data_IF_231317496254
#
_entry.id   IF_231317496254
#
_cell.length_a   1.000
_cell.length_b   1.000
_cell.length_c   1.000
_cell.angle_alpha   90.00
_cell.angle_beta   90.00
_cell.angle_gamma   90.00
#
_symmetry.space_group_name_H-M   'P 1'
#
loop_
_entity.id
_entity.type
_entity.pdbx_description
1 polymer ?
#
# COMPACT_ATOMS: atom_id res chain seq x y z
N UNK A 1 12.23 0.82 17.97
CA UNK A 1 10.57 0.17 18.33
C UNK A 1 10.23 -0.42 17.15
N UNK A 2 10.46 -1.72 16.50
CA UNK A 2 9.75 -2.38 15.36
C UNK A 2 8.23 -2.30 15.39
N UNK A 3 7.55 -2.15 14.44
CA UNK A 3 5.89 -2.41 14.38
C UNK A 3 5.90 -4.04 15.06
N UNK A 4 4.69 -4.03 15.86
CA UNK A 4 4.40 -6.17 16.05
C UNK A 4 4.00 -6.50 14.66
N UNK A 5 4.80 -7.76 14.89
CA UNK A 5 4.59 -8.68 13.23
C UNK A 5 2.82 -8.36 13.15
N UNK A 6 2.23 -8.66 13.72
CA UNK A 6 0.40 -9.22 13.55
C UNK A 6 0.29 -7.24 12.49
N UNK A 7 0.78 -6.34 13.08
CA UNK A 7 0.37 -5.14 12.01
C UNK A 7 0.93 -4.96 10.64
N UNK A 8 2.04 -6.46 10.15
CA UNK A 8 2.55 -6.05 9.30
C UNK A 8 1.66 -7.12 8.27
N UNK A 9 1.48 -8.10 9.40
CA UNK A 9 0.78 -9.36 8.19
C UNK A 9 -0.81 -8.47 8.30
N UNK A 10 -1.63 -7.98 9.03
CA UNK A 10 -2.67 -7.02 8.54
C UNK A 10 -2.97 -6.30 7.48
N UNK A 11 -1.89 -5.19 7.71
CA UNK A 11 -1.74 -4.39 6.39
C UNK A 11 -1.58 -5.19 4.56
N UNK A 12 -0.67 -6.22 5.11
CA UNK A 12 -0.51 -7.32 3.96
C UNK A 12 -1.54 -7.70 3.77
N UNK A 13 -2.32 -8.31 4.59
CA UNK A 13 -4.15 -8.82 3.92
C UNK A 13 -4.64 -8.18 3.26
N UNK A 14 -4.47 -6.88 3.80
CA UNK A 14 -5.85 -6.08 3.09
C UNK A 14 -5.20 -5.55 1.89
N UNK A 15 -4.03 -5.05 1.35
CA UNK A 15 -3.50 -5.00 0.00
C UNK A 15 -3.68 -5.89 -0.88
N UNK A 16 -3.48 -7.28 -0.18
CA UNK A 16 -3.52 -8.62 -1.05
C UNK A 16 -4.72 -8.60 -1.47
N UNK A 17 -5.74 -8.52 -0.47
CA UNK A 17 -7.52 -8.61 -0.69
C UNK A 17 -7.98 -7.17 -1.49
N UNK A 18 -7.05 -6.04 -1.47
CA UNK A 18 -7.58 -4.74 -2.54
C UNK A 18 -6.97 -4.76 -3.56
N UNK A 19 -5.94 -5.63 -3.88
CA UNK A 19 -5.00 -5.39 -5.11
C UNK A 19 -5.34 -7.07 -6.15
N UNK A 20 -5.86 -8.07 -5.48
CA UNK A 20 -5.89 -9.39 -5.68
C UNK A 20 -4.25 -9.96 -5.90
N UNK A 21 -3.52 -9.44 -5.51
CA UNK A 21 -1.94 -9.78 -5.51
C UNK A 21 -1.39 -10.55 -4.60
N UNK A 22 -0.42 -10.71 -4.29
CA UNK A 22 0.29 -11.14 -3.27
C UNK A 22 1.29 -9.79 -3.52
N UNK A 23 1.34 -9.46 -2.13
CA UNK A 23 2.27 -8.28 -1.80
C UNK A 23 3.82 -9.31 -0.93
N UNK A 24 4.62 -8.29 -1.36
CA UNK A 24 5.77 -8.71 -0.33
C UNK A 24 5.92 -7.55 1.03
N UNK A 25 6.89 -8.54 1.76
CA UNK A 25 7.05 -7.36 2.85
C UNK A 25 8.65 -7.41 2.54
N UNK A 26 8.97 -6.08 2.31
CA UNK A 26 10.54 -5.97 2.45
C UNK A 26 10.86 -4.91 3.16
N UNK A 27 12.31 -5.65 3.81
CA UNK A 27 13.18 -4.68 5.19
C UNK A 27 13.75 -3.64 3.99
N UNK A 28 13.73 -2.60 4.77
CA UNK A 28 14.40 -1.17 4.05
C UNK A 28 15.47 -1.12 4.46
N UNK A 29 16.26 -1.76 5.22
CA UNK A 29 17.53 -2.16 5.06
C UNK A 29 18.11 -2.98 4.10
N UNK A 30 17.15 -3.76 3.46
CA UNK A 30 17.41 -4.79 2.39
C UNK A 30 17.80 -4.12 1.00
N UNK A 31 16.99 -3.53 0.89
CA UNK A 31 16.29 -2.52 -0.35
C UNK A 31 17.97 -2.20 -1.24
N UNK A 32 18.07 -2.23 -2.01
CA UNK A 32 18.87 -1.50 -3.25
C UNK A 32 18.48 -0.38 -3.16
N UNK A 33 19.26 0.76 -3.12
CA UNK A 33 19.10 1.88 -3.16
C UNK A 33 19.40 2.66 -4.75
N UNK A 34 20.15 1.82 -5.15
CA UNK A 34 20.20 1.64 -6.83
C UNK A 34 19.27 1.23 -7.66
N UNK A 35 18.35 0.45 -7.41
CA UNK A 35 17.17 0.23 -8.02
C UNK A 35 16.23 1.17 -8.28
N UNK A 36 15.53 1.77 -9.40
CA UNK A 36 14.86 2.84 -9.36
C UNK A 36 13.67 2.51 -9.74
N UNK A 37 12.80 0.86 -8.95
CA UNK A 37 11.95 0.99 -8.33
C UNK A 37 11.55 0.78 -6.99
N UNK A 38 12.72 1.43 -6.34
CA UNK A 38 12.12 1.55 -5.49
C UNK A 38 12.64 3.16 -4.79
N UNK A 39 13.30 4.13 -5.88
CA UNK A 39 14.18 5.12 -5.99
C UNK A 39 12.78 5.94 -4.92
N UNK A 40 11.54 5.98 -5.31
CA UNK A 40 10.69 7.01 -4.14
C UNK A 40 10.14 6.20 -2.84
N UNK A 41 10.54 5.16 -2.52
CA UNK A 41 10.58 4.60 -1.29
C UNK A 41 11.80 5.30 -0.25
N UNK A 42 13.24 4.76 -1.25
CA UNK A 42 14.30 5.35 -0.53
C UNK A 42 14.21 6.94 -0.28
N UNK A 43 13.73 7.69 -1.34
CA UNK A 43 13.57 9.55 -1.70
C UNK A 43 12.89 9.89 -0.02
N UNK A 44 11.80 8.91 0.01
CA UNK A 44 10.31 8.96 1.16
C UNK A 44 11.40 8.85 2.62
N UNK A 45 11.67 7.58 2.71
CA UNK A 45 12.97 7.65 4.08
C UNK A 45 14.26 8.25 4.57
N UNK A 46 14.76 8.91 2.90
CA UNK A 46 15.64 9.98 3.35
C UNK A 46 15.22 11.56 4.08
N UNK A 47 13.75 11.83 3.44
CA UNK A 47 13.31 12.55 3.88
C UNK A 47 12.90 12.34 5.37
N UNK A 48 12.33 11.79 5.84
CA UNK A 48 11.45 11.29 7.22
C UNK A 48 12.01 10.25 7.98
N UNK A 49 12.99 9.67 7.68
CA UNK A 49 13.60 8.57 8.39
C UNK A 49 12.48 7.33 8.77
N UNK A 50 12.75 6.61 9.94
CA UNK A 50 11.84 5.91 10.32
C UNK A 50 10.05 6.87 10.37
N UNK A 51 10.06 7.56 10.56
CA UNK A 51 8.41 8.40 10.33
C UNK A 51 8.00 7.74 9.22
N UNK A 52 8.29 7.74 8.41
CA UNK A 52 8.10 7.21 6.89
C UNK A 52 7.36 6.16 6.90
N UNK A 53 8.00 5.01 7.28
CA UNK A 53 7.37 3.48 8.05
C UNK A 53 6.29 3.39 8.96
N UNK A 54 5.44 1.78 8.59
CA UNK A 54 5.10 1.46 7.22
C UNK A 54 4.81 2.17 6.21
N UNK A 55 6.02 1.69 4.46
CA UNK A 55 5.62 2.26 3.49
C UNK A 55 4.59 1.20 2.80
N UNK A 56 3.69 1.43 2.34
CA UNK A 56 3.13 0.57 1.16
C UNK A 56 3.40 1.55 -0.60
N UNK A 57 3.51 0.54 -1.23
CA UNK A 57 4.22 1.07 -2.13
C UNK A 57 3.72 0.06 -3.30
N UNK A 58 2.99 0.34 -4.52
CA UNK A 58 2.18 -0.53 -5.46
C UNK A 58 2.83 0.41 -7.09
N UNK A 59 2.71 -0.22 -7.84
CA UNK A 59 3.32 0.11 -9.13
C UNK A 59 4.15 1.22 -9.38
N UNK A 60 5.23 1.62 -8.67
CA UNK A 60 5.77 2.96 -8.64
C UNK A 60 5.23 3.82 -7.85
N UNK A 61 4.32 3.50 -7.21
CA UNK A 61 3.79 4.65 -6.38
C UNK A 61 3.58 4.33 -4.80
N UNK A 62 3.61 5.62 -4.28
CA UNK A 62 4.15 5.53 -2.99
C UNK A 62 2.39 5.56 -2.34
N UNK A 63 1.58 4.68 -2.30
CA UNK A 63 -0.42 4.88 -1.62
C UNK A 63 -0.38 5.13 -0.60
N UNK A 64 0.10 4.92 1.01
CA UNK A 64 0.27 4.82 2.40
C UNK A 64 1.76 5.17 3.22
N UNK A 65 1.74 5.92 3.77
CA UNK A 65 3.32 5.78 4.61
C UNK A 65 3.28 6.48 5.90
N UNK A 66 4.02 5.77 6.78
CA UNK A 66 3.91 6.76 8.26
C UNK A 66 2.53 6.19 9.07
N UNK A 67 2.36 5.43 8.94
CA UNK A 67 0.64 4.85 9.61
C UNK A 67 0.78 3.73 9.42
N UNK A 68 0.02 2.98 10.43
CA UNK A 68 -0.10 1.46 10.62
C UNK A 68 -1.69 1.12 10.84
N UNK A 69 -2.32 2.01 10.90
CA UNK A 69 -3.62 2.23 10.50
C UNK A 69 -4.77 1.63 9.18
N UNK A 70 -5.14 0.38 9.23
CA UNK A 70 -5.55 0.03 8.63
C UNK A 70 -6.90 0.64 7.86
N UNK A 71 -7.30 1.01 8.38
CA UNK A 71 -8.25 2.24 8.19
C UNK A 71 -8.41 3.71 6.68
N UNK A 72 -7.08 4.12 6.94
CA UNK A 72 -6.09 4.75 6.69
C UNK A 72 -5.91 4.74 5.20
N UNK A 73 -4.98 3.45 5.51
CA UNK A 73 -4.57 2.60 4.25
C UNK A 73 -5.34 2.04 3.42
N UNK A 74 -6.75 1.58 4.13
CA UNK A 74 -8.08 1.13 3.31
C UNK A 74 -8.84 2.16 2.71
N UNK A 75 -8.78 3.17 2.97
CA UNK A 75 -8.97 4.77 2.32
C UNK A 75 -8.02 4.85 0.80
N UNK A 76 -6.62 5.07 1.31
CA UNK A 76 -5.85 5.35 0.62
C UNK A 76 -5.63 4.42 -1.15
N UNK A 77 -6.14 3.37 -0.10
CA UNK A 77 -6.22 1.92 -1.66
C UNK A 77 -7.42 1.71 -2.28
N UNK A 78 -8.39 2.28 -1.88
CA UNK A 78 -9.71 2.75 -2.15
C UNK A 78 -9.93 3.65 -3.42
N UNK A 79 -8.93 4.99 -2.98
CA UNK A 79 -9.11 5.95 -3.65
C UNK A 79 -7.88 5.82 -5.52
N UNK A 80 -6.90 4.90 -5.02
CA UNK A 80 -6.22 4.06 -6.13
C UNK A 80 -7.09 3.08 -6.85
N UNK A 81 -7.47 2.08 -6.27
CA UNK A 81 -8.40 1.18 -6.82
C UNK A 81 -9.87 1.12 -6.53
N UNK A 82 -10.67 1.69 -7.11
CA UNK A 82 -12.01 2.53 -6.94
C UNK A 82 -12.42 0.98 -7.91
N UNK A 83 -13.17 0.40 -6.56
CA UNK A 83 -13.90 -1.07 -6.96
C UNK A 83 -15.11 -0.41 -8.16
N UNK A 84 -14.76 -0.97 -9.41
CA UNK A 84 -15.14 -1.21 -10.62
C UNK A 84 -16.85 -0.89 -10.35
N UNK A 85 -17.48 0.43 -10.63
CA UNK A 85 -18.65 0.42 -10.27
C UNK A 85 -19.33 -0.38 -10.91
N UNK A 86 -20.03 -1.40 -10.45
CA UNK A 86 -21.38 -2.15 -11.30
C UNK A 86 -22.18 -1.74 -12.14
N UNK A 87 -21.61 -1.91 -13.25
CA UNK A 87 -22.57 -1.27 -14.42
C UNK A 87 -23.96 -1.71 -13.87
N UNK A 88 -24.98 -0.77 -13.69
CA UNK A 88 -26.05 -0.76 -13.11
C UNK A 88 -26.89 -1.70 -13.87
N UNK A 89 -28.03 -2.14 -13.22
CA UNK A 89 -28.54 -3.22 -14.54
C UNK A 89 -29.86 -2.22 -14.98
N UNK A 90 -29.32 -2.40 -16.39
CA UNK A 90 -30.26 -1.42 -17.34
C UNK A 90 -31.39 -1.71 -17.47
N UNK A 91 -32.75 -1.33 -16.58
CA UNK A 91 -34.10 -1.50 -16.76
C UNK A 91 -34.58 -1.58 -17.79
N UNK A 92 -34.57 -2.34 -18.94
CA UNK A 92 -35.03 -2.75 -19.61
C UNK A 92 -37.13 -2.64 -19.41
N UNK A 93 -37.83 -1.91 -19.17
CA UNK A 93 -39.20 -1.18 -18.89
C UNK A 93 -40.00 -1.90 -20.28
N UNK A 94 -40.94 -3.21 -20.35
CA UNK A 94 -41.78 -3.57 -21.08
C UNK A 94 -42.75 -4.14 -20.53
#
# INVERSE_FOLDING_TARGET
MGQSSETIEAIKKLVDSKTGTVSEVVDIESIDTEDENYAPVVKLFDSHSIWSLPVVFIDGKIVSWGTSRLDRIEKSLGEMFPASKETAPSTSRT
#
